data_IF_907819915094
#
_entry.id   IF_907819915094
#
_cell.length_a   1.000
_cell.length_b   1.000
_cell.length_c   1.000
_cell.angle_alpha   90.00
_cell.angle_beta   90.00
_cell.angle_gamma   90.00
#
_symmetry.space_group_name_H-M   'P 1'
#
loop_
_entity.id
_entity.type
_entity.pdbx_description
1 polymer ?
#
# COMPACT_ATOMS: atom_id res chain seq x y z
N UNK A 1 1.03 3.45 21.63
CA UNK A 1 0.83 3.29 20.04
C UNK A 1 -0.76 2.82 20.16
N UNK A 2 -1.19 2.55 19.01
CA UNK A 2 -2.68 1.62 19.00
C UNK A 2 -3.14 2.18 16.93
N UNK A 3 -4.59 1.59 17.45
CA UNK A 3 -5.33 1.96 16.09
C UNK A 3 -5.10 3.28 15.23
N UNK A 4 -5.13 4.11 15.42
CA UNK A 4 -4.77 5.60 15.16
C UNK A 4 -3.65 5.64 14.14
N UNK A 5 -2.40 4.94 15.16
CA UNK A 5 -0.67 4.86 14.61
C UNK A 5 -0.79 3.97 13.45
N UNK A 6 -1.53 2.96 13.66
CA UNK A 6 -1.92 1.92 12.32
C UNK A 6 -2.59 2.35 11.41
N UNK A 7 -3.67 3.13 11.22
CA UNK A 7 -4.49 3.64 10.29
C UNK A 7 -3.67 5.02 9.45
N UNK A 8 -3.14 5.51 10.67
CA UNK A 8 -1.89 6.83 10.16
C UNK A 8 -1.16 5.95 8.73
N UNK A 9 -0.26 4.82 9.21
CA UNK A 9 0.62 4.33 8.91
C UNK A 9 0.40 3.85 7.46
N UNK A 10 -0.97 2.82 7.58
CA UNK A 10 -1.21 2.41 6.31
C UNK A 10 -1.96 3.52 5.17
N UNK A 11 -2.40 4.77 5.86
CA UNK A 11 -2.51 5.80 4.74
C UNK A 11 -1.39 6.13 4.49
N UNK A 12 -0.64 6.11 4.91
CA UNK A 12 0.78 6.52 4.08
C UNK A 12 1.48 5.52 3.39
N UNK A 13 1.21 4.08 3.29
CA UNK A 13 1.25 3.16 2.28
C UNK A 13 0.34 3.32 1.23
N UNK A 14 -0.53 3.65 1.72
CA UNK A 14 -1.90 3.76 0.40
C UNK A 14 -1.49 4.81 -0.60
N UNK A 15 -0.89 6.41 0.40
CA UNK A 15 -0.54 7.02 -0.47
C UNK A 15 0.90 6.99 -1.62
N UNK A 16 1.88 6.06 -1.16
CA UNK A 16 2.59 5.36 -1.91
C UNK A 16 2.38 4.36 -3.10
N UNK A 17 1.59 3.69 -2.46
CA UNK A 17 0.80 2.95 -3.86
C UNK A 17 -0.01 3.71 -4.73
N UNK A 18 -0.83 4.83 -4.67
CA UNK A 18 -1.32 5.66 -5.56
C UNK A 18 -0.75 6.01 -6.40
N UNK A 19 0.96 6.77 -6.19
CA UNK A 19 2.13 7.20 -6.66
C UNK A 19 2.36 5.98 -7.77
N UNK A 20 3.00 5.16 -7.04
CA UNK A 20 3.48 4.09 -7.89
C UNK A 20 2.67 3.92 -9.17
N UNK A 21 1.27 3.76 -8.94
CA UNK A 21 0.46 3.70 -10.12
C UNK A 21 0.15 4.56 -10.97
N UNK A 22 0.03 5.80 -10.46
CA UNK A 22 0.29 7.05 -11.25
C UNK A 22 1.52 7.28 -12.60
N UNK A 23 2.68 6.63 -11.71
CA UNK A 23 4.07 6.55 -12.37
C UNK A 23 3.39 6.05 -13.46
N UNK A 24 3.12 4.34 -13.15
CA UNK A 24 3.00 3.65 -14.28
C UNK A 24 1.70 3.66 -15.22
N UNK A 25 1.03 5.31 -15.17
CA UNK A 25 -0.33 5.39 -15.86
C UNK A 25 -1.59 4.77 -15.80
N UNK A 26 -1.71 4.20 -14.20
CA UNK A 26 -3.07 3.22 -13.69
C UNK A 26 -3.78 3.82 -12.82
N UNK A 27 -5.15 3.83 -12.56
CA UNK A 27 -5.90 3.84 -11.51
C UNK A 27 -5.36 3.31 -10.53
N UNK A 28 -5.44 3.05 -9.51
CA UNK A 28 -5.41 2.43 -8.24
C UNK A 28 -6.80 1.57 -7.53
N UNK A 29 -6.83 0.04 -7.33
CA UNK A 29 -7.89 -0.33 -7.97
C UNK A 29 -8.54 -0.36 -8.52
N UNK A 30 -8.27 0.37 -9.94
CA UNK A 30 -9.16 -0.23 -11.55
C UNK A 30 -8.83 -1.24 -12.00
N UNK A 31 -7.84 -1.96 -11.71
CA UNK A 31 -6.82 -3.04 -12.37
C UNK A 31 -7.37 -4.24 -11.82
N UNK A 32 -7.96 -4.99 -12.64
CA UNK A 32 -8.64 -7.15 -12.65
C UNK A 32 -7.36 -7.06 -11.88
N UNK A 33 -7.32 -7.80 -10.83
CA UNK A 33 -5.63 -9.13 -9.84
C UNK A 33 -5.23 -10.36 -11.48
N UNK A 34 -5.96 -10.45 -12.00
CA UNK A 34 -5.47 -11.77 -12.79
C UNK A 34 -4.74 -10.94 -14.20
N UNK A 35 -4.75 -9.57 -14.75
CA UNK A 35 -4.38 -8.60 -16.04
C UNK A 35 -3.74 -7.64 -15.44
N UNK A 36 -3.31 -7.92 -14.49
CA UNK A 36 -2.40 -7.05 -13.57
C UNK A 36 -1.18 -6.63 -13.96
N UNK A 37 -0.59 -5.74 -14.80
CA UNK A 37 0.87 -5.76 -15.33
C UNK A 37 1.82 -5.75 -14.31
N UNK A 38 3.15 -6.14 -14.71
CA UNK A 38 4.23 -6.00 -13.66
C UNK A 38 4.44 -5.40 -13.16
N UNK A 39 4.37 -3.67 -13.45
CA UNK A 39 4.54 -2.76 -12.66
C UNK A 39 3.66 -2.77 -11.87
N UNK A 40 2.05 -2.86 -11.84
CA UNK A 40 1.53 -2.69 -11.17
C UNK A 40 1.20 -4.26 -9.33
N UNK A 41 1.61 -5.15 -10.25
CA UNK A 41 1.77 -6.67 -9.18
C UNK A 41 3.14 -6.07 -8.35
N UNK A 42 4.12 -5.30 -8.74
CA UNK A 42 5.41 -4.73 -7.68
C UNK A 42 4.56 -3.75 -6.94
N UNK A 43 4.07 -2.83 -7.31
CA UNK A 43 3.64 -1.61 -6.65
C UNK A 43 2.78 -2.17 -5.22
N UNK A 44 2.09 -3.32 -5.87
CA UNK A 44 1.29 -3.75 -4.39
C UNK A 44 1.92 -4.71 -3.86
N UNK A 45 2.88 -5.64 -4.35
CA UNK A 45 3.76 -6.00 -3.42
C UNK A 45 4.57 -4.95 -2.25
N UNK A 46 4.59 -3.97 -2.90
CA UNK A 46 5.80 -3.26 -1.86
C UNK A 46 4.69 -2.97 -0.58
N UNK A 47 3.54 -2.43 -1.51
CA UNK A 47 2.19 -1.67 -0.80
C UNK A 47 2.04 -2.80 0.69
N UNK A 48 1.40 -3.86 0.40
CA UNK A 48 1.26 -5.06 1.32
C UNK A 48 2.65 -5.36 2.22
N UNK A 49 4.42 -5.00 1.85
CA UNK A 49 5.25 -4.97 2.87
C UNK A 49 4.92 -4.35 3.43
N UNK A 50 4.66 -2.78 2.90
CA UNK A 50 4.65 -1.85 3.69
C UNK A 50 3.62 -1.96 5.05
N UNK A 51 2.81 -2.47 4.48
CA UNK A 51 1.30 -2.74 5.90
C UNK A 51 1.67 -3.59 6.38
N UNK A 52 2.32 -4.66 6.29
CA UNK A 52 3.03 -5.72 7.56
C UNK A 52 3.52 -4.92 8.32
N UNK A 53 4.81 -4.08 8.28
CA UNK A 53 5.79 -3.69 8.79
C UNK A 53 4.15 -2.59 9.91
N UNK A 54 3.22 -1.60 9.33
CA UNK A 54 2.74 -1.03 9.89
C UNK A 54 1.70 -1.56 11.12
N UNK A 55 2.35 -2.77 11.50
CA UNK A 55 1.53 -4.19 12.69
C UNK A 55 2.40 -3.35 13.95
N UNK A 56 4.13 -3.57 13.57
CA UNK A 56 4.40 -2.54 14.60
C UNK A 56 3.59 -1.46 15.60
N UNK A 57 3.39 -0.02 14.86
CA UNK A 57 2.52 0.83 14.85
C UNK A 57 1.39 0.40 15.79
N UNK A 58 0.58 -1.07 15.55
CA UNK A 58 -0.55 -1.30 16.63
C UNK A 58 -0.26 -1.71 18.10
N UNK A 59 0.67 -2.04 18.42
CA UNK A 59 1.46 -3.02 19.04
C UNK A 59 2.86 -2.07 20.48
N UNK A 60 3.21 -1.17 19.54
CA UNK A 60 4.01 -0.33 20.85
C UNK A 60 2.76 0.24 21.72
N UNK A 61 3.08 0.38 22.66
CA UNK A 61 2.45 0.91 23.90
C UNK A 61 2.55 2.28 24.08
#
# INVERSE_FOLDING_TARGET
AGPLGYGICQAGCAAVVMACYSAAGYTWGATLGATAPASIVACNAAFGTCCAHCAATLLMP
#
